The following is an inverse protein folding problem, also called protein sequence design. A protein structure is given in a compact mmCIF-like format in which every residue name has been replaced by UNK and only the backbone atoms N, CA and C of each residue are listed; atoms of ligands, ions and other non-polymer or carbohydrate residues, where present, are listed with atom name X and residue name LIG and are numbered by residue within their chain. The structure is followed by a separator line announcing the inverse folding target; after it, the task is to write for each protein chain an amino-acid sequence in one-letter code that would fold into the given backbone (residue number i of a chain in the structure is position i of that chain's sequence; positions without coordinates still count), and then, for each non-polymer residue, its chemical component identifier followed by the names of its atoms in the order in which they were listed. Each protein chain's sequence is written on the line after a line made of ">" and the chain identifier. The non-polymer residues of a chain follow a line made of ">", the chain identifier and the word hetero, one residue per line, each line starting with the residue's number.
data_IF_435917359314
#
_entry.id   IF_435917359314
#
_cell.length_a   1.000
_cell.length_b   1.000
_cell.length_c   1.000
_cell.angle_alpha   90.00
_cell.angle_beta   90.00
_cell.angle_gamma   90.00
#
_symmetry.space_group_name_H-M   'P 1'
#
loop_
_entity.id
_entity.type
_entity.pdbx_description
1 polymer ?
#
# COMPACT_ATOMS: atom_id res chain seq x y z
N UNK A 1 -2.69 -8.98 -15.95
CA UNK A 1 -2.57 -9.12 -14.50
C UNK A 1 -2.36 -10.92 -13.83
N UNK A 2 -1.82 -10.83 -12.94
CA UNK A 2 -1.26 -11.80 -12.16
C UNK A 2 -2.33 -12.12 -11.25
N UNK A 3 -3.00 -13.11 -11.47
CA UNK A 3 -4.28 -12.83 -10.17
C UNK A 3 -3.41 -13.82 -8.93
N UNK A 4 -2.48 -13.99 -8.81
CA UNK A 4 -1.39 -14.32 -7.97
C UNK A 4 -1.23 -13.40 -6.67
N UNK A 5 -0.56 -11.95 -7.36
CA UNK A 5 -0.30 -10.95 -6.74
C UNK A 5 -1.19 -10.47 -6.61
N UNK A 6 -2.05 -10.37 -7.10
CA UNK A 6 -3.93 -9.69 -6.56
C UNK A 6 -4.44 -10.01 -5.25
N UNK A 7 -4.19 -11.68 -5.02
CA UNK A 7 -4.92 -11.99 -4.25
C UNK A 7 -3.75 -12.12 -3.09
N UNK A 8 -2.43 -12.48 -3.28
CA UNK A 8 -1.52 -11.63 -2.42
C UNK A 8 -1.84 -10.56 -1.55
N UNK A 9 -2.00 -9.69 -2.06
CA UNK A 9 -2.32 -8.23 -1.54
C UNK A 9 -3.33 -7.92 -0.65
N UNK A 10 -4.76 -8.89 -1.26
CA UNK A 10 -6.13 -8.71 -0.85
C UNK A 10 -6.08 -9.46 0.21
N UNK A 11 -5.44 -10.81 0.24
CA UNK A 11 -5.08 -11.56 1.68
C UNK A 11 -3.94 -11.08 2.61
N UNK A 12 -3.41 -9.71 2.37
CA UNK A 12 -2.32 -9.39 3.33
C UNK A 12 -3.00 -9.01 4.62
N UNK A 13 -2.27 -10.00 5.91
CA UNK A 13 -2.74 -9.41 7.26
C UNK A 13 -1.88 -8.32 7.92
N UNK A 14 -2.84 -7.50 8.26
CA UNK A 14 -2.39 -6.86 9.29
C UNK A 14 -1.46 -6.83 10.00
N UNK A 15 0.00 -6.00 9.94
CA UNK A 15 1.22 -5.77 10.37
C UNK A 15 0.76 -5.47 12.04
N UNK A 16 1.97 -6.68 12.89
CA UNK A 16 2.11 -6.84 14.08
C UNK A 16 2.75 -5.64 14.43
N UNK A 17 3.91 -4.96 13.98
CA UNK A 17 4.87 -4.87 14.40
C UNK A 17 5.61 -3.72 13.26
N UNK A 18 6.78 -3.17 13.23
CA UNK A 18 7.31 -1.88 12.76
C UNK A 18 7.90 -2.62 11.14
N UNK A 19 8.42 -4.29 11.43
CA UNK A 19 9.44 -4.88 10.93
C UNK A 19 8.44 -4.91 9.36
N UNK A 20 7.01 -6.32 9.77
CA UNK A 20 5.97 -6.56 8.72
C UNK A 20 5.34 -5.27 8.43
N UNK A 21 5.40 -3.92 8.46
CA UNK A 21 4.84 -3.15 8.39
C UNK A 21 5.87 -2.02 7.14
N UNK A 22 7.09 -2.19 7.42
CA UNK A 22 8.37 -1.55 6.68
C UNK A 22 8.29 -2.63 5.11
N UNK A 23 7.67 -4.07 5.23
CA UNK A 23 7.77 -4.84 4.11
C UNK A 23 6.54 -4.53 3.63
N UNK A 24 5.24 -4.32 3.77
CA UNK A 24 4.18 -3.80 3.31
C UNK A 24 4.91 -2.09 2.47
N UNK A 25 5.57 -1.53 3.32
CA UNK A 25 5.42 -0.03 2.74
C UNK A 25 6.70 -0.06 1.58
N UNK A 26 7.78 -1.13 1.55
CA UNK A 26 8.26 -1.20 0.24
C UNK A 26 7.64 -1.78 -0.99
N UNK A 27 6.63 -2.92 -0.81
CA UNK A 27 5.86 -3.05 -2.38
C UNK A 27 5.28 -1.37 -2.43
N UNK A 28 4.17 -0.90 -1.20
CA UNK A 28 3.39 0.22 -1.43
C UNK A 28 3.93 1.55 -2.40
N UNK A 29 5.12 1.39 -1.49
CA UNK A 29 6.29 2.78 -2.15
C UNK A 29 6.61 2.32 -3.97
N UNK A 30 6.44 1.07 -4.37
CA UNK A 30 6.54 0.40 -5.80
C UNK A 30 6.09 0.97 -6.47
N UNK A 31 4.37 0.81 -5.93
CA UNK A 31 3.43 1.35 -6.65
C UNK A 31 2.91 2.76 -6.98
N UNK A 32 3.97 3.41 -5.94
CA UNK A 32 3.54 4.77 -5.51
C UNK A 32 3.00 5.85 -6.87
N UNK A 33 3.73 5.14 -7.39
CA UNK A 33 3.51 6.50 -8.90
C UNK A 33 2.20 5.84 -9.74
N UNK A 34 1.81 4.58 -9.36
CA UNK A 34 0.67 4.22 -9.98
C UNK A 34 -1.07 4.90 -9.43
N UNK A 35 -0.40 4.67 -7.97
CA UNK A 35 -1.64 4.99 -6.85
C UNK A 35 -1.61 6.51 -6.55
N UNK A 36 -2.81 7.25 -7.46
CA UNK A 36 -3.82 8.74 -6.98
C UNK A 36 -3.65 8.49 -5.51
N UNK A 37 -3.17 10.11 -4.86
CA UNK A 37 -3.32 10.31 -3.83
C UNK A 37 -2.86 9.53 -2.71
N UNK A 38 -1.74 8.94 -3.03
CA UNK A 38 -0.73 7.74 -2.57
C UNK A 38 -0.28 8.17 -1.03
N UNK A 39 0.26 9.66 -0.93
CA UNK A 39 0.70 10.40 0.06
C UNK A 39 -0.36 10.75 1.14
N UNK A 40 -1.65 10.83 0.53
CA UNK A 40 -2.80 11.49 1.18
C UNK A 40 -3.37 10.16 2.30
N UNK A 41 -2.93 8.75 1.81
CA UNK A 41 -3.77 7.51 2.30
C UNK A 41 -2.62 7.16 2.81
N UNK A 42 -1.30 6.94 2.70
CA UNK A 42 -0.45 7.11 3.46
C UNK A 42 0.23 7.77 4.59
N UNK A 43 -0.26 8.88 4.73
CA UNK A 43 -0.49 9.89 5.74
C UNK A 43 -0.20 9.20 7.55
N UNK A 44 -1.35 8.87 7.97
CA UNK A 44 -1.91 7.83 8.73
C UNK A 44 -1.19 6.50 9.42
N UNK A 45 -0.55 6.68 8.24
CA UNK A 45 0.52 4.95 8.74
C UNK A 45 2.08 5.32 8.76
N UNK A 46 2.47 6.55 7.67
CA UNK A 46 3.60 7.42 8.02
C UNK A 46 3.86 7.96 9.62
N UNK A 47 3.15 8.49 9.97
CA UNK A 47 2.57 8.51 11.30
C UNK A 47 3.31 7.42 12.78
N UNK A 48 3.09 6.13 12.20
CA UNK A 48 3.20 4.57 12.76
C UNK A 48 5.06 5.16 12.82
N UNK A 49 5.55 5.36 11.72
CA UNK A 49 6.84 5.20 11.66
C UNK A 49 7.69 6.64 12.28
N UNK A 50 7.41 7.55 12.70
CA UNK A 50 7.64 8.56 13.41
C UNK A 50 8.84 7.95 14.73
N UNK A 51 9.88 8.46 14.48
CA UNK A 51 11.23 8.00 15.94
C UNK A 51 10.50 8.27 17.02
N UNK A 52 10.10 7.24 18.34
CA UNK A 52 9.63 7.43 19.71
C UNK A 52 8.78 7.69 19.37
N UNK A 53 8.31 6.37 18.72
CA UNK A 53 6.64 6.40 18.78
C UNK A 53 6.44 4.99 19.14
N UNK A 54 5.49 4.46 20.43
CA UNK A 54 5.12 3.27 20.21
C UNK A 54 4.33 2.84 19.36
N UNK A 55 4.32 1.68 19.24
CA UNK A 55 3.59 0.87 17.38
C UNK A 55 2.00 0.39 18.22
N UNK A 56 1.66 1.59 17.86
CA UNK A 56 0.00 1.92 18.46
C UNK A 56 -0.94 2.04 16.58
N UNK A 57 -1.14 0.81 16.21
CA UNK A 57 -1.79 0.03 15.51
C UNK A 57 -3.93 0.69 15.62
N UNK A 58 -3.65 2.15 15.32
CA UNK A 58 -5.49 2.32 15.20
C UNK A 58 -5.76 2.23 14.22
N UNK A 59 -7.43 2.33 14.67
CA UNK A 59 -8.84 2.66 13.40
C UNK A 59 -7.96 3.52 11.67
N UNK A 60 -7.78 4.23 12.18
CA UNK A 60 -7.40 5.30 11.50
C UNK A 60 -6.29 4.40 10.38
N UNK A 61 -5.40 4.14 11.29
CA UNK A 61 -4.19 3.26 10.40
C UNK A 61 -4.63 1.76 10.10
N UNK A 62 -5.87 1.07 10.29
CA UNK A 62 -6.63 0.03 9.52
C UNK A 62 -7.32 0.65 8.35
N UNK A 63 -8.17 1.66 8.35
CA UNK A 63 -8.73 2.47 7.06
C UNK A 63 -7.81 2.95 6.06
N UNK A 64 -6.37 3.43 6.62
CA UNK A 64 -6.03 3.78 5.28
C UNK A 64 -4.52 2.72 4.95
N UNK A 65 -4.53 1.54 5.95
CA UNK A 65 -3.97 0.18 4.84
C UNK A 65 -4.77 -0.46 4.18
N UNK A 66 -6.47 -0.54 4.70
CA UNK A 66 -7.65 -1.22 3.98
C UNK A 66 -7.54 -0.31 2.49
N UNK A 67 -7.52 0.79 2.27
CA UNK A 67 -7.31 1.84 1.34
C UNK A 67 -6.36 1.77 0.14
N UNK A 68 -4.95 1.51 0.71
CA UNK A 68 -3.62 1.37 -0.02
C UNK A 68 -4.10 -0.21 -0.99
N UNK A 69 -4.36 -1.50 -0.17
CA UNK A 69 -4.46 -2.27 -0.53
C UNK A 69 -5.48 -2.81 -1.68
N UNK A 70 -6.55 -2.13 -1.25
CA UNK A 70 -7.64 -1.61 -2.32
C UNK A 70 -7.32 -0.96 -3.47
N UNK A 71 -6.61 0.21 -3.44
CA UNK A 71 -6.11 0.88 -4.46
C UNK A 71 -4.84 0.24 -5.38
N UNK A 72 -4.44 -0.93 -4.73
CA UNK A 72 -2.96 -1.45 -5.36
C UNK A 72 -3.46 -2.81 -6.12
N UNK A 73 -4.74 -3.55 -6.22
CA UNK A 73 -5.67 -4.10 -6.53
C UNK A 73 -6.53 -3.56 -7.57
N UNK A 74 -7.25 -2.50 -7.70
CA UNK A 74 -8.04 -1.46 -8.01
C UNK A 74 -7.07 -0.49 -9.44
N UNK A 75 -6.00 -0.85 -9.18
CA UNK A 75 -5.22 -0.12 -10.44
C UNK A 75 -4.53 -1.41 -11.52
N UNK A 76 -5.78 -1.95 -12.15
CA UNK A 76 -5.14 -2.07 -13.57
C UNK A 76 -5.79 -1.53 -14.68
N UNK A 77 -6.75 -0.59 -14.59
CA UNK A 77 -7.03 0.07 -15.32
C UNK A 77 -6.57 1.41 -15.86
N UNK A 78 -6.01 1.98 -15.05
CA UNK A 78 -5.27 3.30 -14.98
C UNK A 78 -4.08 3.27 -15.81
N UNK A 79 -3.59 2.32 -16.45
CA UNK A 79 -2.69 2.00 -17.75
C UNK A 79 -3.65 2.41 -19.13
N UNK A 80 -3.79 3.39 -18.54
CA UNK A 80 -4.28 3.90 -20.89
C UNK A 80 -4.22 5.53 -20.99
N UNK A 81 -3.42 5.70 -20.77
CA UNK A 81 -2.90 6.96 -21.96
C UNK A 81 -1.63 7.88 -21.28
N UNK A 82 -0.69 6.92 -21.77
CA UNK A 82 0.76 7.50 -22.12
C UNK A 82 1.91 6.61 -21.55
N UNK A 83 2.12 5.26 -22.80
CA UNK A 83 3.53 4.74 -23.22
C UNK A 83 4.43 4.39 -22.04
N UNK A 84 3.99 4.07 -20.67
CA UNK A 84 5.06 4.17 -19.46
C UNK A 84 4.21 2.68 -19.05
N UNK A 85 5.27 1.36 -19.18
CA UNK A 85 5.21 0.24 -18.86
C UNK A 85 4.66 -0.45 -17.01
N UNK A 86 3.75 -1.11 -17.25
CA UNK A 86 2.96 -1.62 -16.06
C UNK A 86 4.40 -2.47 -15.32
N UNK A 87 4.40 -2.58 -13.76
CA UNK A 87 5.86 -3.36 -13.24
C UNK A 87 5.69 -4.37 -13.15
N UNK A 88 4.15 -4.58 -13.30
CA UNK A 88 3.46 -5.92 -12.91
C UNK A 88 3.82 -7.34 -14.36
N UNK A 89 4.95 -6.95 -15.16
CA UNK A 89 4.99 -7.68 -16.24
C UNK A 89 6.24 -7.21 -15.88
#
# INVERSE_FOLDING_TARGET
>A
MDLGKVKAIQEWKTPKNVTEFRSFLGLANYYRRFLEGFSRRATPLTALLKKGRDWNWSKECQVAFDDLKQAMISDPEQTCSSGCKSPLL
#
